data_IF_633051206401
#
_entry.id   IF_633051206401
#
_cell.length_a   1.000
_cell.length_b   1.000
_cell.length_c   1.000
_cell.angle_alpha   90.00
_cell.angle_beta   90.00
_cell.angle_gamma   90.00
#
_symmetry.space_group_name_H-M   'P 1'
#
loop_
_entity.id
_entity.type
_entity.pdbx_description
1 polymer ?
#
# COMPACT_ATOMS: atom_id res chain seq x y z
N UNK A 1 -9.92 -37.97 -12.98
CA UNK A 1 -9.90 -36.73 -13.08
C UNK A 1 -10.29 -35.94 -12.18
N UNK A 2 -11.51 -35.80 -11.67
CA UNK A 2 -12.02 -35.28 -10.69
C UNK A 2 -10.62 -34.90 -9.38
N UNK A 3 -10.06 -35.89 -8.92
CA UNK A 3 -9.08 -35.49 -8.19
C UNK A 3 -7.87 -34.78 -8.23
N UNK A 4 -7.44 -35.05 -10.02
CA UNK A 4 -6.26 -33.86 -10.04
C UNK A 4 -7.10 -32.55 -10.48
N UNK A 5 -8.08 -32.02 -10.72
CA UNK A 5 -8.71 -30.92 -10.89
C UNK A 5 -8.73 -30.34 -9.19
N UNK A 6 -9.17 -30.91 -8.22
CA UNK A 6 -8.99 -30.95 -6.89
C UNK A 6 -7.43 -30.16 -6.29
N UNK A 7 -6.73 -31.09 -6.43
CA UNK A 7 -5.28 -31.02 -6.03
C UNK A 7 -4.77 -29.49 -6.94
N UNK A 8 -4.92 -29.30 -8.37
CA UNK A 8 -4.50 -28.15 -8.47
C UNK A 8 -5.24 -27.10 -8.36
N UNK A 9 -6.50 -26.84 -7.80
CA UNK A 9 -7.33 -25.54 -7.40
C UNK A 9 -6.56 -25.46 -5.88
N UNK A 10 -6.52 -26.43 -4.95
CA UNK A 10 -5.69 -26.19 -3.57
C UNK A 10 -4.26 -25.79 -3.75
N UNK A 11 -3.72 -25.82 -4.89
CA UNK A 11 -2.09 -25.13 -4.84
C UNK A 11 -2.01 -24.18 -5.29
N UNK A 12 -3.28 -23.87 -6.31
CA UNK A 12 -3.39 -22.36 -6.14
C UNK A 12 -3.84 -21.29 -5.41
N UNK A 13 -4.63 -21.73 -4.94
CA UNK A 13 -5.07 -21.43 -3.43
C UNK A 13 -4.47 -21.18 -2.48
N UNK A 14 -3.17 -22.01 -2.35
CA UNK A 14 -2.00 -22.14 -1.62
C UNK A 14 -0.92 -20.71 -1.99
N UNK A 15 -0.35 -20.94 -2.83
CA UNK A 15 0.14 -20.25 -3.99
C UNK A 15 -0.59 -18.41 -3.72
N UNK A 16 -1.12 -18.52 -4.10
CA UNK A 16 -2.04 -17.26 -3.71
C UNK A 16 -2.11 -16.34 -2.13
N UNK A 17 -2.32 -17.73 -1.40
CA UNK A 17 -2.09 -16.94 0.27
C UNK A 17 -0.42 -16.62 0.19
N UNK A 18 0.60 -17.50 -0.03
CA UNK A 18 1.90 -16.79 0.00
C UNK A 18 2.23 -16.15 -0.46
N UNK A 19 2.09 -15.65 -2.28
CA UNK A 19 2.16 -14.56 -2.72
C UNK A 19 1.84 -13.16 -1.63
N UNK A 20 0.25 -13.99 -1.41
CA UNK A 20 -0.20 -12.27 -0.59
C UNK A 20 0.85 -12.04 0.68
N UNK A 21 1.11 -13.11 1.85
CA UNK A 21 1.79 -13.39 2.81
C UNK A 21 2.79 -12.56 2.45
N UNK A 22 3.81 -12.50 1.63
CA UNK A 22 4.84 -11.91 1.06
C UNK A 22 5.12 -10.26 0.68
N UNK A 23 3.77 -10.24 -0.21
CA UNK A 23 3.64 -8.82 -0.45
C UNK A 23 2.97 -8.06 1.11
N UNK A 24 2.17 -8.72 1.99
CA UNK A 24 2.22 -7.74 3.13
C UNK A 24 3.29 -7.63 3.84
N UNK A 25 4.33 -9.11 3.98
CA UNK A 25 5.20 -8.73 4.85
C UNK A 25 6.27 -7.90 4.23
N UNK A 26 6.58 -7.82 3.29
CA UNK A 26 7.63 -6.54 2.21
C UNK A 26 6.68 -5.22 1.90
N UNK A 27 6.11 -4.82 2.51
CA UNK A 27 5.22 -3.72 2.36
C UNK A 27 5.36 -3.03 3.77
N UNK A 28 6.82 -2.12 3.68
CA UNK A 28 7.72 -1.22 5.29
C UNK A 28 6.47 0.10 5.18
N UNK A 29 6.16 0.54 4.07
CA UNK A 29 5.27 1.78 4.08
C UNK A 29 3.82 1.55 4.86
N UNK A 30 3.60 2.60 5.31
CA UNK A 30 2.50 2.77 6.08
C UNK A 30 1.04 2.83 4.73
N UNK A 31 0.50 1.84 4.84
CA UNK A 31 -1.07 1.68 3.91
C UNK A 31 -1.72 3.03 4.66
N UNK A 32 -1.45 3.89 4.02
CA UNK A 32 -3.11 4.78 4.32
C UNK A 32 -4.32 4.78 3.78
N UNK A 33 -5.34 4.57 4.22
CA UNK A 33 -6.76 4.50 3.81
C UNK A 33 -6.82 5.55 3.30
N UNK A 34 -8.42 5.53 2.16
CA UNK A 34 -9.01 6.69 1.86
C UNK A 34 -9.58 7.17 2.87
N UNK A 35 -9.50 8.78 3.37
CA UNK A 35 -10.10 9.87 3.85
C UNK A 35 -8.87 9.69 5.45
N UNK A 36 -7.97 9.20 5.17
CA UNK A 36 -6.63 9.22 6.22
C UNK A 36 -6.45 10.45 6.74
N UNK A 37 -5.70 10.94 7.58
CA UNK A 37 -5.81 12.56 7.49
C UNK A 37 -3.89 12.27 7.94
N UNK A 38 -3.31 12.87 7.07
CA UNK A 38 -1.76 13.20 6.31
C UNK A 38 -1.48 14.77 6.28
N UNK A 39 -0.24 14.57 7.08
CA UNK A 39 0.47 15.43 6.45
C UNK A 39 1.27 15.38 5.42
N UNK A 40 1.19 16.57 3.92
CA UNK A 40 1.79 16.08 2.60
C UNK A 40 2.97 17.03 2.68
N UNK A 41 4.00 15.99 2.40
CA UNK A 41 5.66 17.24 1.98
C UNK A 41 5.16 18.34 0.83
N UNK A 42 5.94 19.10 1.16
CA UNK A 42 6.12 20.50 0.53
C UNK A 42 7.20 20.66 -0.34
N UNK A 43 6.35 20.31 -2.02
CA UNK A 43 8.16 20.71 -2.80
C UNK A 43 7.96 22.60 -3.36
N UNK A 44 8.96 22.78 -2.93
CA UNK A 44 8.86 24.43 -2.84
C UNK A 44 10.53 24.58 -2.79
N UNK A 45 10.85 26.50 -3.07
CA UNK A 45 12.49 26.45 -2.67
C UNK A 45 12.59 26.23 -1.22
N UNK A 46 13.55 25.25 -1.28
CA UNK A 46 14.45 24.87 -0.09
C UNK A 46 14.88 26.35 1.03
N UNK A 47 14.17 27.35 1.43
CA UNK A 47 14.23 28.70 2.65
C UNK A 47 14.70 27.62 3.70
N UNK A 48 15.40 27.66 4.70
CA UNK A 48 15.86 27.33 6.04
C UNK A 48 14.30 27.51 6.99
N UNK A 49 13.29 28.31 6.69
CA UNK A 49 12.12 29.08 7.14
C UNK A 49 11.02 28.23 6.90
N UNK A 50 10.77 27.42 5.89
CA UNK A 50 9.26 27.21 5.30
C UNK A 50 9.21 25.34 5.92
N UNK A 51 7.84 25.61 6.58
CA UNK A 51 7.65 23.73 6.75
C UNK A 51 8.26 22.96 5.69
N UNK A 52 8.69 21.87 6.12
CA UNK A 52 8.76 20.87 5.06
C UNK A 52 7.11 19.90 4.62
N UNK A 53 6.83 20.11 5.49
CA UNK A 53 4.68 19.12 5.44
C UNK A 53 3.98 20.21 5.40
N UNK A 54 2.96 20.04 5.06
CA UNK A 54 1.65 21.30 5.01
C UNK A 54 1.55 21.27 6.22
N UNK A 55 1.07 22.53 6.81
CA UNK A 55 0.58 23.13 8.25
C UNK A 55 -1.04 22.40 8.66
N UNK A 56 -1.88 22.31 7.30
CA UNK A 56 -3.19 21.27 8.04
C UNK A 56 -3.11 20.36 7.42
N UNK A 57 -3.57 19.65 8.17
CA UNK A 57 -3.53 17.86 7.49
C UNK A 57 -4.61 17.81 6.71
N UNK A 58 -4.58 17.30 5.66
CA UNK A 58 -5.30 16.82 4.29
C UNK A 58 -5.91 15.22 4.24
N UNK A 59 -6.91 15.06 3.70
CA UNK A 59 -7.48 13.73 3.40
C UNK A 59 -6.85 13.01 2.21
N UNK A 60 -6.67 11.79 2.31
CA UNK A 60 -6.15 10.84 1.14
C UNK A 60 -7.47 10.67 0.52
N UNK A 61 -7.97 11.53 -0.92
CA UNK A 61 -9.01 11.04 -2.01
C UNK A 61 -8.48 9.91 -2.70
N UNK A 62 -7.89 9.34 -3.08
CA UNK A 62 -7.24 8.19 -3.97
C UNK A 62 -5.66 7.59 -3.24
N UNK A 63 -5.92 6.30 -2.99
CA UNK A 63 -4.97 4.99 -2.82
C UNK A 63 -3.81 4.95 -4.18
N UNK A 64 -2.86 5.09 -4.01
CA UNK A 64 -2.17 5.12 -5.28
C UNK A 64 -1.21 3.83 -4.93
N UNK A 65 -2.09 2.65 -5.89
CA UNK A 65 -1.18 1.51 -5.76
C UNK A 65 -0.20 1.65 -6.29
N UNK A 66 1.37 1.05 -5.60
CA UNK A 66 2.61 0.86 -6.74
C UNK A 66 1.85 -0.48 -7.26
N UNK A 67 2.39 0.40 -9.00
CA UNK A 67 2.31 -0.73 -9.94
C UNK A 67 3.80 -1.40 -10.09
#
# INVERSE_FOLDING_TARGET
>A
MALIHGYARENIIQRQQQYKAQYDKLSPDPRYAINDRVLIRRHGLQNKLEPKFSITPQHIIRAQHPV
#
